data_IF_116709798607
#
_entry.id   IF_116709798607
#
_cell.length_a   1.000
_cell.length_b   1.000
_cell.length_c   1.000
_cell.angle_alpha   90.00
_cell.angle_beta   90.00
_cell.angle_gamma   90.00
#
_symmetry.space_group_name_H-M   'P 1'
#
loop_
_entity.id
_entity.type
_entity.pdbx_description
1 polymer ?
#
# COMPACT_ATOMS: atom_id res chain seq x y z
N UNK A 1 9.64 56.56 -15.36
CA UNK A 1 10.28 56.04 -16.20
C UNK A 1 10.35 54.85 -16.13
N UNK A 2 10.79 54.09 -16.91
CA UNK A 2 11.96 52.88 -17.27
C UNK A 2 12.01 51.79 -16.00
N UNK A 3 11.48 50.86 -16.21
CA UNK A 3 11.67 49.87 -17.49
C UNK A 3 11.17 48.25 -17.16
N UNK A 4 10.49 48.00 -18.05
CA UNK A 4 9.65 46.41 -18.06
C UNK A 4 10.53 45.90 -17.99
N UNK A 5 10.90 44.48 -17.37
CA UNK A 5 11.41 43.85 -17.19
C UNK A 5 10.72 42.25 -18.09
N UNK A 6 10.73 42.23 -19.02
CA UNK A 6 9.88 41.12 -20.09
C UNK A 6 11.50 39.98 -19.66
N UNK A 7 10.95 38.85 -18.86
CA UNK A 7 11.86 37.72 -19.02
C UNK A 7 10.95 36.44 -19.32
N UNK A 8 10.60 36.66 -20.89
CA UNK A 8 10.48 35.19 -20.87
C UNK A 8 11.30 33.73 -20.88
N UNK A 9 11.14 32.58 -20.23
CA UNK A 9 11.41 31.49 -20.09
C UNK A 9 10.45 30.20 -20.56
N UNK A 10 10.72 29.79 -21.91
CA UNK A 10 10.59 28.63 -22.52
C UNK A 10 9.65 27.39 -21.85
N UNK A 11 8.08 27.91 -21.90
CA UNK A 11 7.46 26.34 -21.98
C UNK A 11 8.03 25.07 -22.93
N UNK A 12 8.66 24.11 -22.37
CA UNK A 12 8.87 23.02 -22.55
C UNK A 12 7.56 22.43 -22.72
N UNK A 13 6.95 22.26 -24.05
CA UNK A 13 5.97 21.28 -24.61
C UNK A 13 6.14 20.15 -24.53
N UNK A 14 6.16 19.02 -23.28
CA UNK A 14 6.42 17.57 -23.40
C UNK A 14 5.55 16.99 -23.18
N UNK A 15 5.10 16.44 -24.18
CA UNK A 15 3.71 15.24 -24.39
C UNK A 15 2.30 15.35 -23.24
N UNK A 16 1.87 15.12 -24.03
CA UNK A 16 0.48 15.24 -23.51
C UNK A 16 -0.10 14.14 -23.32
N UNK A 17 0.25 13.65 -21.61
CA UNK A 17 -1.06 12.75 -20.98
C UNK A 17 -1.29 13.81 -20.01
N UNK A 18 -2.90 13.83 -20.44
CA UNK A 18 -3.59 14.43 -19.06
C UNK A 18 -3.39 13.88 -17.66
N UNK A 19 -2.72 14.31 -17.08
CA UNK A 19 -2.88 13.46 -15.31
C UNK A 19 -3.95 14.21 -15.14
N UNK A 20 -4.66 13.11 -14.78
CA UNK A 20 -5.83 13.39 -14.36
C UNK A 20 -5.53 14.17 -12.74
N UNK A 21 -6.77 15.40 -13.16
CA UNK A 21 -6.02 16.02 -11.57
C UNK A 21 -6.11 16.05 -10.63
N UNK A 22 -5.64 15.51 -9.85
CA UNK A 22 -5.52 14.75 -8.39
C UNK A 22 -6.73 16.01 -7.45
N UNK A 23 -7.32 14.87 -6.51
CA UNK A 23 -8.28 15.75 -5.13
C UNK A 23 -7.41 15.69 -3.99
N UNK A 24 -7.78 16.57 -3.13
CA UNK A 24 -7.52 16.14 -1.91
C UNK A 24 -8.54 15.27 -0.83
N UNK A 25 -9.97 15.10 -1.32
CA UNK A 25 -10.99 14.64 -0.37
C UNK A 25 -11.37 13.39 -1.12
N UNK A 26 -11.77 12.31 -0.83
CA UNK A 26 -12.45 11.18 -1.49
C UNK A 26 -13.53 10.86 -0.79
N UNK A 27 -14.47 10.55 -1.07
CA UNK A 27 -15.97 10.57 -0.51
C UNK A 27 -16.70 8.91 -1.03
N UNK A 28 -17.30 7.88 -0.79
CA UNK A 28 -17.76 7.16 -1.20
C UNK A 28 -18.35 5.85 -0.94
N UNK A 29 -19.69 5.78 -1.19
CA UNK A 29 -20.60 4.38 -0.70
C UNK A 29 -20.14 3.26 -1.31
N UNK A 30 -19.88 3.16 -2.88
CA UNK A 30 -19.22 2.27 -3.38
C UNK A 30 -18.38 2.99 -4.53
N UNK A 31 -17.47 2.16 -5.23
CA UNK A 31 -16.14 2.46 -6.09
C UNK A 31 -17.33 2.91 -7.00
N UNK A 32 -18.50 2.86 -7.85
CA UNK A 32 -19.24 3.05 -8.57
C UNK A 32 -19.83 4.42 -7.68
N UNK A 33 -20.43 4.59 -7.04
CA UNK A 33 -21.41 5.73 -6.50
C UNK A 33 -19.91 6.31 -5.05
N UNK A 34 -19.09 7.51 -5.67
CA UNK A 34 -18.32 8.00 -5.08
C UNK A 34 -18.44 9.40 -6.16
N UNK A 35 -17.80 10.40 -5.00
CA UNK A 35 -17.68 11.89 -5.40
C UNK A 35 -16.28 12.04 -6.92
N UNK A 36 -15.66 11.01 -6.81
CA UNK A 36 -14.67 11.18 -8.14
C UNK A 36 -14.29 9.63 -8.78
N UNK A 37 -14.06 9.17 -9.62
CA UNK A 37 -14.37 8.32 -10.60
C UNK A 37 -13.13 7.42 -9.94
N UNK A 38 -13.11 6.08 -9.68
CA UNK A 38 -11.65 4.93 -9.44
C UNK A 38 -10.59 5.60 -10.12
N UNK A 39 -10.48 5.99 -11.19
CA UNK A 39 -9.28 6.40 -12.11
C UNK A 39 -8.27 8.01 -11.35
N UNK A 40 -9.04 8.76 -10.51
CA UNK A 40 -9.12 9.63 -9.98
C UNK A 40 -7.87 9.73 -9.06
N UNK A 41 -6.85 10.50 -8.64
CA UNK A 41 -5.78 10.66 -7.85
C UNK A 41 -5.84 10.73 -6.91
N UNK A 42 -6.00 10.18 -5.36
CA UNK A 42 -6.39 11.33 -4.43
C UNK A 42 -5.18 11.39 -3.61
N UNK A 43 -4.61 12.82 -2.89
CA UNK A 43 -3.83 12.99 -2.14
C UNK A 43 -4.21 13.98 -1.09
N UNK A 44 -4.92 13.30 0.20
CA UNK A 44 -5.47 14.15 1.34
C UNK A 44 -6.11 12.85 2.03
N UNK A 45 -7.36 12.78 2.02
CA UNK A 45 -8.24 12.44 3.26
C UNK A 45 -9.32 11.18 1.86
N UNK A 46 -9.31 9.81 2.91
CA UNK A 46 -10.17 9.37 1.56
C UNK A 46 -11.18 8.69 3.07
N UNK A 47 -12.77 9.18 3.30
CA UNK A 47 -13.37 8.55 3.87
C UNK A 47 -14.50 7.63 3.42
N UNK A 48 -14.49 6.47 3.33
CA UNK A 48 -15.56 5.75 2.58
C UNK A 48 -16.04 4.45 3.68
N UNK A 49 -17.20 4.22 2.81
CA UNK A 49 -17.88 2.31 3.13
C UNK A 49 -17.25 1.44 2.27
N UNK A 50 -17.40 2.00 0.86
CA UNK A 50 -15.95 1.01 -0.03
C UNK A 50 -15.35 2.51 -1.21
N UNK A 51 -14.10 2.72 -0.67
CA UNK A 51 -13.65 3.08 -1.51
C UNK A 51 -12.49 2.08 -2.48
N UNK A 52 -12.31 2.62 -3.74
CA UNK A 52 -11.16 2.18 -4.52
C UNK A 52 -10.27 3.27 -5.43
N UNK A 53 -9.15 4.04 -5.60
CA UNK A 53 -8.40 4.65 -5.88
C UNK A 53 -6.81 4.40 -5.66
N UNK A 54 -6.31 5.07 -6.89
CA UNK A 54 -4.94 5.41 -7.15
C UNK A 54 -4.66 5.94 -5.59
N UNK A 55 -4.15 6.55 -4.64
CA UNK A 55 -4.16 7.15 -3.72
C UNK A 55 -2.76 7.24 -2.99
N UNK A 56 -2.32 8.89 -2.37
CA UNK A 56 -1.07 9.06 -1.37
C UNK A 56 -2.16 9.89 -0.60
N UNK A 57 -2.46 9.08 0.76
CA UNK A 57 -3.82 9.35 1.45
C UNK A 57 -3.36 8.78 2.87
N UNK A 58 -4.39 9.89 3.47
CA UNK A 58 -4.93 8.89 4.88
C UNK A 58 -6.03 8.23 4.68
N UNK A 59 -6.79 6.91 4.34
CA UNK A 59 -7.90 6.40 4.28
C UNK A 59 -8.68 5.60 5.26
N UNK A 60 -9.75 6.02 6.03
CA UNK A 60 -10.70 5.32 7.02
C UNK A 60 -11.77 4.86 5.47
N UNK A 61 -12.14 3.59 5.93
CA UNK A 61 -13.18 3.10 5.31
C UNK A 61 -13.80 1.99 5.58
N UNK A 62 -15.04 1.19 5.45
CA UNK A 62 -14.84 -0.30 5.84
C UNK A 62 -13.72 -1.27 4.78
N UNK A 63 -13.81 -1.08 3.36
CA UNK A 63 -13.89 -1.72 2.09
C UNK A 63 -12.72 -0.45 2.14
N UNK A 64 -11.30 -0.38 1.95
CA UNK A 64 -10.09 0.59 1.16
C UNK A 64 -9.48 -0.68 -0.12
N UNK A 65 -10.10 -0.11 -1.10
CA UNK A 65 -9.16 -0.17 -2.38
C UNK A 65 -7.84 0.64 -2.83
N UNK A 66 -6.85 0.08 -3.36
CA UNK A 66 -5.59 0.97 -3.38
C UNK A 66 -5.05 0.57 -4.83
N UNK A 67 -5.34 1.10 -5.95
CA UNK A 67 -4.91 0.54 -7.10
C UNK A 67 -3.54 1.38 -7.69
N UNK A 68 -2.93 0.60 -8.44
CA UNK A 68 -1.45 1.02 -8.74
C UNK A 68 -0.76 0.78 -7.32
N UNK A 69 0.63 1.64 -7.62
CA UNK A 69 1.55 2.51 -6.64
C UNK A 69 0.77 3.68 -5.85
N UNK A 70 0.13 2.94 -4.63
CA UNK A 70 -0.41 3.61 -3.32
C UNK A 70 0.68 3.88 -1.99
N UNK A 71 0.34 5.03 -1.52
CA UNK A 71 0.89 5.54 -0.29
C UNK A 71 0.07 6.18 0.70
N UNK A 72 0.66 5.71 2.06
CA UNK A 72 0.21 6.44 3.47
C UNK A 72 -0.48 5.65 5.06
N UNK A 73 -1.82 6.06 5.11
CA UNK A 73 -1.91 5.29 6.55
C UNK A 73 -3.53 4.75 5.96
N UNK A 74 -3.67 3.62 6.15
CA UNK A 74 -5.58 2.75 5.97
C UNK A 74 -5.69 2.02 7.18
N UNK A 75 -6.85 2.64 8.02
CA UNK A 75 -7.68 1.44 8.57
C UNK A 75 -9.30 1.31 8.55
N UNK A 76 -8.96 0.30 7.95
CA UNK A 76 -10.48 -0.43 7.94
C UNK A 76 -10.53 -1.90 8.22
N UNK A 77 -12.09 -2.57 7.87
CA UNK A 77 -12.30 -3.47 8.07
C UNK A 77 -11.62 -5.09 7.13
N UNK A 78 -11.48 -4.30 5.49
CA UNK A 78 -10.48 -4.89 5.02
C UNK A 78 -9.89 -3.82 3.83
N UNK A 79 -8.56 -4.00 3.39
CA UNK A 79 -7.68 -3.09 2.86
C UNK A 79 -7.05 -3.97 1.72
N UNK A 80 -7.44 -3.97 0.39
CA UNK A 80 -6.76 -4.69 -0.98
C UNK A 80 -5.59 -3.78 -1.53
N UNK A 81 -4.69 -3.68 -2.02
CA UNK A 81 -4.00 -3.02 -2.75
C UNK A 81 -2.76 -3.97 -3.72
N UNK A 82 -2.89 -2.88 -4.89
CA UNK A 82 -1.82 -3.55 -6.21
C UNK A 82 -0.43 -3.60 -5.17
N UNK A 83 0.11 -2.14 -4.97
CA UNK A 83 1.49 -2.00 -4.34
C UNK A 83 0.94 -0.60 -3.56
N UNK A 84 1.65 -1.16 -2.33
CA UNK A 84 1.44 -0.16 -0.52
C UNK A 84 2.70 0.45 -0.20
N UNK A 85 2.85 1.58 0.12
CA UNK A 85 4.01 2.17 0.72
C UNK A 85 3.29 2.78 2.15
N UNK A 86 3.56 2.67 3.11
CA UNK A 86 2.89 3.30 4.46
C UNK A 86 2.63 1.79 5.30
N UNK A 87 1.51 2.43 6.28
CA UNK A 87 0.99 1.45 7.35
C UNK A 87 -0.92 0.87 7.16
N UNK A 88 -1.23 -0.09 7.05
CA UNK A 88 -2.54 -0.90 6.62
C UNK A 88 -2.65 -1.60 7.82
N UNK A 89 -3.99 -1.29 8.40
CA UNK A 89 -4.96 -1.81 9.54
C UNK A 89 -5.88 -1.94 9.31
N UNK A 90 -6.27 -3.12 9.03
CA UNK A 90 -7.40 -4.46 9.14
C UNK A 90 -7.69 -5.10 9.41
N UNK A 91 -9.02 -5.74 9.55
CA UNK A 91 -9.13 -7.51 9.63
C UNK A 91 -8.67 -8.03 8.88
N UNK A 92 -8.39 -7.91 7.92
CA UNK A 92 -7.71 -8.43 6.14
C UNK A 92 -7.21 -7.24 5.52
N UNK A 93 -5.84 -7.63 5.29
CA UNK A 93 -5.01 -6.60 4.42
C UNK A 93 -4.19 -7.94 3.58
N UNK A 94 -4.75 -7.45 2.24
CA UNK A 94 -3.74 -7.88 0.42
C UNK A 94 -3.61 -7.04 0.16
N UNK A 95 -2.01 -7.65 -0.18
CA UNK A 95 -1.34 -6.72 -1.09
C UNK A 95 -0.93 -7.64 -2.55
N UNK A 96 -1.11 -7.38 -3.69
CA UNK A 96 -0.94 -8.05 -4.74
C UNK A 96 -0.03 -8.26 -5.32
N UNK A 97 0.56 -7.03 -4.76
CA UNK A 97 3.07 -6.70 -5.35
C UNK A 97 3.02 -6.44 -4.04
N UNK A 98 4.02 -5.10 -4.31
CA UNK A 98 4.97 -4.83 -2.99
C UNK A 98 3.82 -4.15 -1.75
N UNK A 99 4.84 -4.88 -0.80
CA UNK A 99 4.54 -3.67 0.69
C UNK A 99 6.04 -3.06 1.05
N UNK A 100 5.95 -2.00 0.82
CA UNK A 100 6.80 -1.51 1.89
C UNK A 100 6.23 -0.47 3.06
N UNK A 101 6.35 -1.09 4.69
CA UNK A 101 6.00 -0.46 5.61
C UNK A 101 5.34 -1.87 6.71
N UNK A 102 3.85 -1.36 7.17
CA UNK A 102 3.44 -2.13 8.17
C UNK A 102 2.50 -2.76 7.51
N UNK A 103 1.95 -4.04 8.18
CA UNK A 103 0.37 -4.49 8.01
C UNK A 103 0.14 -4.89 9.32
N UNK A 104 -1.30 -4.58 10.07
CA UNK A 104 -1.37 -5.28 11.41
C UNK A 104 -3.20 -5.71 11.33
N UNK A 105 -3.45 -6.94 11.04
CA UNK A 105 -4.99 -7.59 11.02
C UNK A 105 -4.78 -9.45 11.76
N UNK A 106 -5.94 -9.74 11.50
CA UNK A 106 -6.08 -10.86 11.40
C UNK A 106 -5.62 -11.65 10.51
N UNK A 107 -5.68 -11.27 9.08
CA UNK A 107 -4.71 -11.94 7.90
C UNK A 107 -4.28 -10.68 7.41
N UNK A 108 -2.60 -11.00 6.86
CA UNK A 108 -1.99 -9.96 6.60
C UNK A 108 -1.37 -10.95 5.04
N UNK A 109 -1.45 -10.50 3.84
CA UNK A 109 -1.32 -11.53 2.53
C UNK A 109 -0.14 -9.94 2.14
N UNK A 110 0.70 -10.98 1.99
CA UNK A 110 1.78 -9.33 0.64
C UNK A 110 2.45 -10.75 -0.42
N UNK A 111 2.72 -10.59 -2.21
CA UNK A 111 3.52 -11.29 -2.27
C UNK A 111 4.78 -10.82 -2.42
N UNK A 112 5.03 -9.02 -2.20
CA UNK A 112 7.11 -8.81 -2.10
C UNK A 112 6.85 -8.06 -0.75
N UNK A 113 7.07 -8.67 0.40
CA UNK A 113 7.76 -8.00 1.26
C UNK A 113 8.82 -6.82 1.79
N UNK A 114 8.35 -5.72 2.08
CA UNK A 114 9.77 -5.06 2.94
C UNK A 114 9.35 -4.19 3.76
N UNK A 115 8.84 -5.10 5.12
CA UNK A 115 8.51 -4.52 6.52
C UNK A 115 8.33 -5.46 7.56
N UNK A 116 7.01 -5.17 8.15
CA UNK A 116 6.40 -5.44 9.01
C UNK A 116 4.60 -5.78 8.74
N UNK A 117 4.65 -7.15 9.64
CA UNK A 117 3.44 -7.81 9.64
C UNK A 117 3.28 -8.51 10.85
N UNK A 118 2.09 -7.73 11.52
CA UNK A 118 1.34 -7.92 12.86
C UNK A 118 0.16 -9.35 12.59
N UNK A 119 -0.50 -10.31 13.04
CA UNK A 119 -1.60 -10.30 13.00
C UNK A 119 -1.46 -12.07 13.29
N UNK A 120 -2.78 -12.88 13.21
CA UNK A 120 -3.21 -14.14 13.70
C UNK A 120 -2.49 -14.84 12.59
N UNK A 121 -2.82 -14.62 11.78
CA UNK A 121 -1.94 -14.82 10.07
C UNK A 121 -1.27 -13.79 9.25
N UNK A 122 0.32 -14.30 8.94
CA UNK A 122 0.94 -13.72 8.18
C UNK A 122 1.55 -14.44 6.46
N UNK A 123 1.09 -14.02 5.80
CA UNK A 123 1.91 -14.79 4.78
C UNK A 123 2.60 -13.61 3.64
N UNK A 124 4.01 -13.99 3.09
CA UNK A 124 4.48 -13.40 2.44
C UNK A 124 5.13 -14.28 0.98
N UNK A 125 4.82 -14.14 0.57
CA UNK A 125 5.05 -15.06 -0.84
C UNK A 125 6.65 -14.97 -1.37
N UNK A 126 7.62 -13.96 -0.87
CA UNK A 126 8.81 -13.47 -0.51
C UNK A 126 9.35 -12.34 0.21
N UNK A 127 9.91 -11.99 0.86
CA UNK A 127 10.71 -10.80 1.76
C UNK A 127 11.71 -10.57 1.19
N UNK A 128 12.76 -8.99 1.09
CA UNK A 128 13.36 -8.48 0.97
C UNK A 128 14.16 -8.16 2.49
N UNK A 129 13.28 -7.71 3.29
CA UNK A 129 13.67 -7.50 4.63
C UNK A 129 12.50 -7.81 5.38
N UNK A 130 11.95 -8.50 6.37
CA UNK A 130 10.55 -8.89 6.96
C UNK A 130 10.68 -9.32 8.27
N UNK A 131 9.83 -8.83 9.12
CA UNK A 131 9.65 -9.42 9.82
C UNK A 131 7.97 -9.52 10.20
N UNK A 132 7.80 -11.02 10.71
CA UNK A 132 6.24 -11.41 10.87
C UNK A 132 5.86 -11.92 12.55
N UNK A 133 4.90 -11.44 12.99
CA UNK A 133 4.65 -11.97 14.74
C UNK A 133 3.62 -12.44 14.50
N UNK A 134 2.80 -13.35 14.90
CA UNK A 134 1.66 -13.98 14.72
C UNK A 134 1.61 -15.28 15.15
N UNK A 135 0.18 -16.30 14.95
CA UNK A 135 -0.22 -17.71 15.45
C UNK A 135 0.35 -18.39 14.02
N UNK A 136 0.59 -17.77 12.93
CA UNK A 136 0.87 -18.87 11.60
C UNK A 136 1.59 -17.48 10.72
N UNK A 137 2.88 -18.00 10.76
CA UNK A 137 3.73 -16.76 9.53
C UNK A 137 4.69 -17.57 8.81
N UNK A 138 4.17 -17.21 7.34
CA UNK A 138 4.61 -17.98 6.47
C UNK A 138 5.68 -16.76 5.11
N UNK A 139 6.69 -17.53 4.92
CA UNK A 139 7.82 -16.77 3.74
C UNK A 139 8.51 -17.99 2.93
N UNK A 140 7.62 -18.00 2.10
CA UNK A 140 7.96 -19.31 1.16
C UNK A 140 9.20 -18.94 0.49
N UNK A 141 9.26 -18.10 -0.78
CA UNK A 141 10.90 -18.01 -0.97
C UNK A 141 11.74 -17.40 -0.29
N UNK A 142 12.24 -17.79 0.55
CA UNK A 142 13.46 -17.64 1.08
C UNK A 142 14.55 -18.01 0.26
N UNK A 143 15.51 -17.95 0.64
CA UNK A 143 16.89 -18.87 0.16
C UNK A 143 17.45 -19.92 0.99
N UNK A 144 16.97 -20.93 0.86
CA UNK A 144 17.38 -22.01 1.89
C UNK A 144 17.14 -22.56 2.84
N UNK A 145 17.34 -24.20 3.27
CA UNK A 145 17.47 -24.53 4.04
C UNK A 145 19.03 -25.42 4.13
N UNK A 146 19.53 -24.87 3.91
CA UNK A 146 21.17 -25.47 4.00
C UNK A 146 21.82 -24.64 5.22
N UNK A 147 21.53 -23.44 6.11
CA UNK A 147 22.69 -23.33 6.85
C UNK A 147 21.53 -23.34 8.14
N UNK A 148 21.28 -24.18 8.83
CA UNK A 148 20.79 -23.94 10.29
C UNK A 148 21.49 -23.88 11.22
N UNK A 149 22.13 -22.97 12.10
CA UNK A 149 20.91 -21.90 13.02
C UNK A 149 21.01 -20.78 12.96
N UNK A 150 21.41 -20.65 11.39
CA UNK A 150 21.55 -19.09 11.13
C UNK A 150 20.69 -18.74 9.90
N UNK A 151 19.73 -19.84 9.41
CA UNK A 151 18.69 -19.29 8.39
C UNK A 151 17.40 -20.45 9.03
N UNK A 152 16.20 -19.80 9.06
CA UNK A 152 14.99 -20.48 9.29
C UNK A 152 13.62 -20.82 8.21
N UNK A 153 12.98 -22.16 8.58
CA UNK A 153 11.98 -22.68 7.91
C UNK A 153 11.25 -21.51 7.51
N UNK A 154 10.24 -21.67 6.40
CA UNK A 154 9.47 -20.98 5.53
C UNK A 154 8.53 -20.30 6.43
N UNK A 155 8.21 -21.08 7.24
CA UNK A 155 6.58 -20.89 8.10
C UNK A 155 7.21 -21.45 9.57
N UNK A 156 6.74 -20.35 10.82
CA UNK A 156 7.31 -20.40 12.00
C UNK A 156 5.76 -19.70 12.71
N UNK A 157 5.38 -20.37 14.06
CA UNK A 157 4.28 -19.98 14.59
C UNK A 157 3.86 -19.14 15.57
N UNK A 158 5.24 -18.92 15.62
CA UNK A 158 5.33 -17.31 16.60
C UNK A 158 5.68 -16.00 15.83
N UNK A 159 7.03 -16.16 15.45
CA UNK A 159 7.63 -15.08 14.93
C UNK A 159 8.33 -15.60 13.54
N UNK A 160 8.63 -15.14 12.37
CA UNK A 160 9.20 -15.35 11.15
C UNK A 160 9.94 -13.82 10.38
N UNK A 161 11.11 -13.86 10.95
CA UNK A 161 12.14 -12.97 9.87
C UNK A 161 12.92 -13.16 9.20
N UNK A 162 13.25 -12.17 7.88
CA UNK A 162 14.19 -12.39 6.55
C UNK A 162 15.22 -10.80 7.47
N UNK A 163 16.23 -10.58 7.24
CA UNK A 163 17.05 -9.49 7.16
C UNK A 163 18.00 -9.79 5.79
#
# INVERSE_FOLDING_TARGET
>A
MKKTLILACLVIFMATGTALASKLIQLSLTPDIAIHSRTTRIEGLSLNIWGENPQSSFALGIVNGFTGTSKGFALGFLNYSDSYKGFQFAGVNYTNGSMLGGQLGVVNYVEHLKGVQIGIINYAASATTGFQLGILNVIPKNQWFRAFPNQIAPGMVIVNWRF
#
